data_IF_262879749757
#
_entry.id   IF_262879749757
#
_cell.length_a   1.000
_cell.length_b   1.000
_cell.length_c   1.000
_cell.angle_alpha   90.00
_cell.angle_beta   90.00
_cell.angle_gamma   90.00
#
_symmetry.space_group_name_H-M   'P 1'
#
loop_
_entity.id
_entity.type
_entity.pdbx_description
1 polymer ?
#
# COMPACT_ATOMS: atom_id res chain seq x y z
N UNK A 1 -37.34 21.90 31.69
CA UNK A 1 -37.07 22.70 30.61
C UNK A 1 -35.42 22.61 29.99
N UNK A 2 -35.19 24.02 30.94
CA UNK A 2 -33.56 24.35 30.13
C UNK A 2 -32.55 23.12 30.42
N UNK A 3 -32.53 22.00 31.42
CA UNK A 3 -31.48 21.00 31.28
C UNK A 3 -31.88 19.54 29.97
N UNK A 4 -33.14 19.89 29.14
CA UNK A 4 -32.99 19.00 28.26
C UNK A 4 -32.61 19.45 27.14
N UNK A 5 -32.58 20.89 27.12
CA UNK A 5 -32.18 21.30 25.82
C UNK A 5 -30.31 21.40 25.69
N UNK A 6 -29.70 21.50 27.32
CA UNK A 6 -28.30 21.66 27.55
C UNK A 6 -27.92 20.03 27.13
N UNK A 7 -28.42 18.84 27.17
CA UNK A 7 -28.39 17.22 27.09
C UNK A 7 -28.79 17.42 25.34
N UNK A 8 -30.17 17.89 25.13
CA UNK A 8 -29.57 17.70 23.35
C UNK A 8 -28.35 18.19 22.39
N UNK A 9 -28.06 19.81 22.95
CA UNK A 9 -26.82 20.16 22.76
C UNK A 9 -25.65 19.32 22.51
N UNK A 10 -25.51 18.90 23.47
CA UNK A 10 -24.27 18.21 23.61
C UNK A 10 -24.32 16.54 23.06
N UNK A 11 -25.59 15.99 22.75
CA UNK A 11 -25.71 15.03 21.76
C UNK A 11 -25.41 15.16 20.69
N UNK A 12 -25.84 16.52 20.06
CA UNK A 12 -25.80 16.98 18.52
C UNK A 12 -23.95 17.16 18.46
N UNK A 13 -23.08 18.15 19.14
CA UNK A 13 -22.25 18.17 19.18
C UNK A 13 -21.29 16.87 19.13
N UNK A 14 -21.70 15.95 20.25
CA UNK A 14 -20.93 14.57 20.25
C UNK A 14 -21.10 13.77 18.52
N UNK A 15 -22.57 13.70 18.22
CA UNK A 15 -22.60 13.11 17.18
C UNK A 15 -22.19 13.76 15.59
N UNK A 16 -22.01 15.25 16.15
CA UNK A 16 -20.82 16.04 14.68
C UNK A 16 -19.81 15.46 14.85
N UNK A 17 -19.30 15.50 16.40
CA UNK A 17 -17.33 15.32 16.67
C UNK A 17 -17.15 13.89 15.88
N UNK A 18 -18.39 12.37 15.95
CA UNK A 18 -18.13 11.24 15.51
C UNK A 18 -18.40 11.30 13.86
N UNK A 19 -19.06 11.76 13.78
CA UNK A 19 -19.11 12.18 12.34
C UNK A 19 -18.04 12.24 11.63
N UNK A 20 -16.93 13.49 12.56
CA UNK A 20 -15.78 14.44 11.66
C UNK A 20 -14.57 12.98 11.59
N UNK A 21 -15.24 12.14 12.96
CA UNK A 21 -13.63 11.14 12.89
C UNK A 21 -13.71 9.90 11.92
N UNK A 22 -15.29 9.59 11.80
CA UNK A 22 -15.67 9.23 10.72
C UNK A 22 -15.41 9.41 9.46
N UNK A 23 -15.44 10.35 8.53
CA UNK A 23 -14.88 11.20 7.58
C UNK A 23 -13.35 11.13 7.84
N UNK A 24 -12.82 11.81 8.61
CA UNK A 24 -10.87 11.36 8.84
C UNK A 24 -10.22 10.39 8.52
N UNK A 25 -11.17 9.22 9.27
CA UNK A 25 -11.05 7.88 8.76
C UNK A 25 -10.97 7.11 7.78
N UNK A 26 -11.88 7.87 6.72
CA UNK A 26 -12.28 7.06 5.03
C UNK A 26 -11.44 8.35 4.42
N UNK A 27 -11.06 9.34 4.96
CA UNK A 27 -10.13 10.04 4.13
C UNK A 27 -8.76 9.47 3.99
N UNK A 28 -8.22 9.46 5.10
CA UNK A 28 -7.06 8.13 5.29
C UNK A 28 -6.79 7.00 4.74
N UNK A 29 -8.47 6.10 4.70
CA UNK A 29 -8.21 4.60 3.86
C UNK A 29 -7.70 5.34 2.24
N UNK A 30 -8.41 6.06 2.17
CA UNK A 30 -8.29 6.90 0.45
C UNK A 30 -6.83 7.05 -0.02
N UNK A 31 -6.37 7.41 1.02
CA UNK A 31 -4.81 8.41 0.95
C UNK A 31 -3.60 6.90 0.79
N UNK A 32 -4.32 6.23 2.04
CA UNK A 32 -3.35 4.84 1.79
C UNK A 32 -3.66 4.15 0.58
N UNK A 33 -4.91 3.74 0.43
CA UNK A 33 -4.72 3.48 -1.22
C UNK A 33 -3.81 3.80 -2.53
N UNK A 34 -3.88 5.43 -2.48
CA UNK A 34 -3.44 5.89 -3.26
C UNK A 34 -1.70 5.61 -3.07
N UNK A 35 -1.27 5.73 -1.88
CA UNK A 35 0.05 5.50 -1.49
C UNK A 35 0.34 4.13 -1.84
N UNK A 36 -0.40 2.94 -1.69
CA UNK A 36 0.58 1.85 -2.05
C UNK A 36 -0.34 1.54 -3.67
N UNK A 37 -0.80 2.55 -4.62
CA UNK A 37 -0.66 2.34 -5.94
C UNK A 37 0.70 3.11 -6.23
N UNK A 38 1.09 3.98 -5.59
CA UNK A 38 1.98 5.12 -6.13
C UNK A 38 3.35 4.10 -5.95
N UNK A 39 3.35 3.12 -4.56
CA UNK A 39 4.56 2.38 -4.46
C UNK A 39 4.22 1.26 -5.31
N UNK A 40 3.44 0.16 -5.75
CA UNK A 40 3.71 -0.38 -6.44
C UNK A 40 4.22 -0.10 -8.17
N UNK A 41 3.72 0.77 -8.35
CA UNK A 41 4.00 1.80 -9.42
C UNK A 41 5.77 1.79 -9.60
N UNK A 42 6.07 2.05 -8.62
CA UNK A 42 7.46 2.51 -8.64
C UNK A 42 8.37 0.82 -8.18
N UNK A 43 7.63 0.06 -7.90
CA UNK A 43 8.36 -1.53 -7.93
C UNK A 43 8.07 -1.56 -9.19
N UNK A 44 7.39 -1.79 -9.92
CA UNK A 44 7.06 -1.99 -11.21
C UNK A 44 7.94 -1.60 -12.48
N UNK A 45 8.44 0.06 -12.28
CA UNK A 45 9.52 0.82 -12.76
C UNK A 45 10.51 0.27 -12.88
N UNK A 46 10.92 0.08 -11.54
CA UNK A 46 12.29 -0.45 -10.65
C UNK A 46 12.57 -1.56 -11.83
N UNK A 47 11.33 -2.74 -11.80
CA UNK A 47 11.93 -4.09 -12.41
C UNK A 47 11.87 -3.88 -14.01
N UNK A 48 11.28 -2.81 -14.56
CA UNK A 48 11.38 -2.91 -16.23
C UNK A 48 12.94 -1.95 -16.11
N UNK A 49 13.27 -1.23 -15.49
CA UNK A 49 14.52 -0.53 -15.75
C UNK A 49 15.76 -1.24 -15.29
N UNK A 50 15.56 -3.10 -14.74
CA UNK A 50 15.97 -3.68 -14.40
C UNK A 50 16.31 -4.57 -15.71
N UNK A 51 15.39 -4.78 -16.17
CA UNK A 51 14.89 -5.49 -17.12
C UNK A 51 15.57 -5.34 -18.48
N UNK A 52 15.45 -3.91 -19.10
CA UNK A 52 16.31 -2.98 -20.12
C UNK A 52 17.87 -3.25 -19.77
N UNK A 53 18.37 -2.93 -18.49
CA UNK A 53 19.76 -2.62 -18.21
C UNK A 53 20.39 -4.75 -18.33
N UNK A 54 19.64 -5.48 -17.57
CA UNK A 54 19.78 -6.79 -18.13
C UNK A 54 20.06 -7.33 -19.07
N UNK A 55 19.50 -6.60 -19.59
CA UNK A 55 19.18 -6.65 -21.66
C UNK A 55 20.39 -6.28 -22.15
N UNK A 56 20.38 -4.75 -22.17
CA UNK A 56 22.06 -4.44 -22.22
C UNK A 56 23.37 -5.20 -21.88
N UNK A 57 23.28 -5.47 -20.95
CA UNK A 57 24.27 -6.71 -20.13
C UNK A 57 24.51 -8.17 -20.89
N UNK A 58 23.58 -8.94 -21.81
CA UNK A 58 23.18 -9.64 -22.41
C UNK A 58 23.95 -9.36 -23.79
N UNK A 59 23.92 -8.05 -24.54
CA UNK A 59 24.27 -7.82 -25.80
C UNK A 59 25.86 -7.15 -25.78
N UNK A 60 26.13 -6.68 -24.71
CA UNK A 60 27.50 -6.44 -24.58
C UNK A 60 28.74 -7.70 -24.34
N UNK A 61 27.57 -8.78 -23.44
CA UNK A 61 28.38 -9.86 -23.46
C UNK A 61 28.58 -10.66 -24.91
N UNK A 62 27.45 -10.66 -25.22
CA UNK A 62 27.64 -11.36 -26.15
C UNK A 62 28.50 -10.68 -27.85
N UNK A 63 28.67 -9.46 -27.40
CA UNK A 63 29.25 -8.73 -28.62
C UNK A 63 30.99 -8.73 -28.34
N UNK A 64 31.09 -8.97 -26.80
CA UNK A 64 32.97 -9.21 -26.29
C UNK A 64 33.58 -10.08 -27.36
N UNK A 65 34.80 -9.38 -26.86
CA UNK A 65 35.94 -10.33 -27.19
C UNK A 65 36.21 -11.11 -26.15
N UNK A 66 35.75 -11.14 -24.90
CA UNK A 66 36.53 -11.90 -23.54
C UNK A 66 36.24 -13.15 -24.05
N UNK A 67 36.89 -14.53 -22.90
CA UNK A 67 36.89 -15.81 -22.96
C UNK A 67 35.28 -15.88 -23.50
N UNK A 68 34.93 -17.11 -23.58
CA UNK A 68 33.99 -18.07 -24.12
C UNK A 68 33.43 -18.56 -22.39
N UNK A 69 34.21 -18.48 -21.78
CA UNK A 69 34.18 -19.33 -20.59
C UNK A 69 33.82 -18.63 -19.48
N UNK A 70 34.33 -16.72 -19.44
CA UNK A 70 34.00 -15.89 -18.85
C UNK A 70 32.42 -15.20 -19.60
N UNK A 71 32.52 -15.45 -20.53
CA UNK A 71 30.65 -14.69 -20.97
C UNK A 71 29.83 -16.02 -20.41
N UNK A 72 30.04 -16.76 -20.56
CA UNK A 72 28.89 -17.93 -20.05
C UNK A 72 28.96 -17.57 -18.90
N UNK A 73 29.51 -17.82 -17.97
CA UNK A 73 29.63 -17.35 -16.41
C UNK A 73 28.92 -15.93 -16.26
N UNK A 74 28.82 -14.95 -16.98
CA UNK A 74 28.40 -13.16 -16.62
C UNK A 74 26.97 -13.68 -17.29
N UNK A 75 26.66 -14.18 -18.31
CA UNK A 75 25.37 -14.59 -18.48
C UNK A 75 24.97 -15.11 -17.57
N UNK A 76 25.10 -16.22 -17.07
CA UNK A 76 24.72 -17.00 -16.14
C UNK A 76 24.06 -16.36 -14.68
N UNK A 77 24.87 -15.30 -14.50
CA UNK A 77 24.85 -14.46 -13.23
C UNK A 77 23.84 -13.32 -13.64
N UNK A 78 23.99 -12.90 -14.80
CA UNK A 78 22.54 -11.80 -15.02
C UNK A 78 21.46 -12.82 -15.25
N UNK A 79 20.84 -13.96 -15.62
CA UNK A 79 20.01 -14.91 -15.54
C UNK A 79 19.55 -14.80 -14.34
N UNK A 80 20.55 -15.14 -13.53
CA UNK A 80 20.37 -15.07 -11.50
C UNK A 80 19.72 -14.12 -11.32
N UNK A 81 20.25 -12.67 -11.23
CA UNK A 81 19.89 -11.44 -11.14
C UNK A 81 18.81 -11.32 -11.61
N UNK A 82 17.95 -11.15 -12.76
CA UNK A 82 16.91 -11.43 -13.23
C UNK A 82 15.97 -12.17 -12.25
N UNK A 83 16.27 -13.25 -11.73
CA UNK A 83 14.99 -14.20 -10.95
C UNK A 83 14.91 -13.27 -9.96
N UNK A 84 16.08 -12.97 -9.31
CA UNK A 84 15.84 -12.07 -7.73
C UNK A 84 15.36 -11.10 -8.14
N UNK A 85 15.24 -10.38 -8.84
CA UNK A 85 14.62 -9.63 -9.59
C UNK A 85 12.96 -9.63 -9.63
N UNK A 86 12.68 -11.06 -9.96
CA UNK A 86 11.40 -11.42 -10.07
C UNK A 86 10.75 -11.54 -8.97
N UNK A 87 11.63 -12.54 -8.13
CA UNK A 87 11.13 -12.24 -6.58
C UNK A 87 10.89 -11.55 -6.06
N UNK A 88 12.00 -10.53 -5.70
CA UNK A 88 11.83 -9.30 -4.76
C UNK A 88 10.64 -8.84 -5.35
N UNK A 89 9.87 -8.68 -6.70
CA UNK A 89 8.90 -7.72 -7.22
C UNK A 89 7.81 -8.78 -6.28
N UNK A 90 7.38 -10.29 -6.65
CA UNK A 90 6.50 -10.94 -6.05
C UNK A 90 6.45 -10.89 -4.27
N UNK A 91 7.94 -10.99 -3.87
CA UNK A 91 7.48 -10.66 -2.49
C UNK A 91 6.80 -9.74 -1.50
N UNK A 92 7.17 -8.37 -2.92
CA UNK A 92 7.36 -7.14 -2.32
C UNK A 92 5.80 -6.59 -2.16
N UNK A 93 5.26 -7.44 -3.59
CA UNK A 93 3.52 -7.27 -3.65
C UNK A 93 2.95 -8.41 -2.34
N UNK A 94 3.02 -9.06 -2.24
CA UNK A 94 2.33 -10.20 -1.23
C UNK A 94 2.56 -9.32 0.18
N UNK A 95 3.91 -9.20 0.57
CA UNK A 95 3.75 -7.75 1.90
C UNK A 95 2.83 -7.19 2.22
N UNK A 96 2.86 -6.42 0.66
CA UNK A 96 1.78 -4.85 0.64
C UNK A 96 0.70 -4.97 0.96
N UNK A 97 -0.21 -6.19 -0.15
CA UNK A 97 -1.36 -7.00 0.55
C UNK A 97 -1.33 -7.42 1.81
N UNK A 98 -0.44 -8.31 2.28
CA UNK A 98 -0.86 -8.41 4.06
C UNK A 98 -1.24 -7.72 4.87
N UNK A 99 -0.17 -6.66 4.29
CA UNK A 99 -0.12 -4.86 5.30
C UNK A 99 -1.00 -4.38 5.09
N UNK A 100 -1.52 -3.99 3.96
CA UNK A 100 -3.07 -3.14 3.54
C UNK A 100 -4.20 -4.30 4.35
N UNK A 101 -4.29 -5.56 4.20
CA UNK A 101 -5.04 -6.25 4.71
C UNK A 101 -5.64 -5.95 5.89
N UNK A 102 -4.55 -5.75 6.78
CA UNK A 102 -4.34 -5.55 8.15
C UNK A 102 -4.88 -4.44 8.35
N UNK A 103 -4.36 -3.06 7.94
CA UNK A 103 -4.99 -1.74 8.14
C UNK A 103 -6.16 -2.07 7.47
N UNK A 104 -6.75 -2.48 6.40
CA UNK A 104 -7.95 -2.12 6.67
C UNK A 104 -9.42 -2.82 7.35
N UNK A 105 -8.65 -4.09 7.68
CA UNK A 105 -9.59 -4.72 9.14
C UNK A 105 -9.29 -3.86 10.27
N UNK A 106 -8.44 -3.32 10.76
CA UNK A 106 -8.12 -2.08 12.16
C UNK A 106 -9.09 -0.88 11.65
N UNK A 107 -9.24 -0.50 10.39
CA UNK A 107 -9.66 0.87 9.83
C UNK A 107 -11.79 0.54 9.56
N UNK A 108 -12.23 -0.71 9.41
CA UNK A 108 -13.06 -1.15 9.38
C UNK A 108 -14.24 -1.63 10.59
N UNK A 109 -12.83 -1.98 11.68
CA UNK A 109 -13.46 -2.30 13.17
C UNK A 109 -13.52 -1.08 14.03
N UNK A 110 -12.64 -0.14 13.32
CA UNK A 110 -12.70 1.40 14.09
C UNK A 110 -13.93 2.99 13.81
N UNK A 111 -13.99 2.08 12.77
CA UNK A 111 -15.15 2.36 11.54
C UNK A 111 -16.36 2.32 12.31
N UNK A 112 -17.07 0.77 12.40
CA UNK A 112 -17.78 0.13 13.21
C UNK A 112 -17.96 0.52 14.71
N UNK A 113 -17.16 0.92 15.32
CA UNK A 113 -17.14 1.02 16.70
C UNK A 113 -18.14 2.83 16.96
N UNK A 114 -17.14 3.72 16.04
CA UNK A 114 -17.64 5.17 16.07
C UNK A 114 -18.62 4.96 15.10
N UNK A 115 -19.39 3.90 14.81
CA UNK A 115 -20.71 4.27 13.61
C UNK A 115 -22.08 4.00 14.82
N UNK A 116 -21.30 2.86 15.76
CA UNK A 116 -22.20 2.11 16.83
C UNK A 116 -22.59 3.24 18.00
N UNK A 117 -21.13 4.06 18.77
CA UNK A 117 -21.57 5.07 19.18
C UNK A 117 -22.49 6.57 19.14
N UNK A 118 -22.04 6.81 17.46
CA UNK A 118 -23.46 7.81 17.02
C UNK A 118 -24.44 7.25 17.35
N UNK A 119 -24.66 6.18 16.89
CA UNK A 119 -25.87 5.68 16.55
C UNK A 119 -26.57 5.43 17.99
N UNK A 120 -26.25 4.82 19.34
CA UNK A 120 -26.27 5.39 20.51
C UNK A 120 -26.59 5.92 21.62
N UNK A 121 -26.25 7.45 20.35
CA UNK A 121 -26.67 8.81 20.97
C UNK A 121 -28.00 9.15 21.04
N UNK A 122 -28.39 9.92 21.56
CA UNK A 122 -30.49 10.24 21.52
C UNK A 122 -30.18 11.24 20.77
N UNK A 123 -31.33 11.16 19.74
CA UNK A 123 -32.28 11.45 19.11
C UNK A 123 -33.00 12.19 19.81
N UNK A 124 -33.50 13.81 20.12
CA UNK A 124 -34.52 14.24 20.65
C UNK A 124 -34.16 13.90 22.72
#
# INVERSE_FOLDING_TARGET
MESLNKKIDKSEKERSTLTRKIIELEEKEDDLKLLQKRHENRVLYLAEQFEQLSSGVDSLLKESDMSTQFRIQELENNQELRRQMSEYVQIHFDDIEKWSQSIRRNTDEQRDKLISERNRLPWE
#
